data_IF_324097427933
#
_entry.id   IF_324097427933
#
_cell.length_a   1.000
_cell.length_b   1.000
_cell.length_c   1.000
_cell.angle_alpha   90.00
_cell.angle_beta   90.00
_cell.angle_gamma   90.00
#
_symmetry.space_group_name_H-M   'P 1'
#
loop_
_entity.id
_entity.type
_entity.pdbx_description
1 polymer ?
#
# COMPACT_ATOMS: atom_id res chain seq x y z
N UNK A 1 16.97 -27.99 40.30
CA UNK A 1 17.71 -27.75 41.76
C UNK A 1 17.52 -26.55 41.75
N UNK A 2 16.67 -26.55 43.48
CA UNK A 2 16.72 -24.58 43.83
C UNK A 2 15.56 -24.36 43.49
N UNK A 3 15.25 -23.23 44.87
CA UNK A 3 14.00 -22.94 45.11
C UNK A 3 12.88 -21.98 45.23
N UNK A 4 11.96 -22.43 46.10
CA UNK A 4 10.98 -21.40 46.68
C UNK A 4 11.66 -20.11 47.64
N UNK A 5 11.33 -18.81 47.53
CA UNK A 5 10.66 -18.29 48.55
C UNK A 5 10.25 -17.08 48.34
N UNK A 6 9.42 -16.07 48.84
CA UNK A 6 8.62 -16.02 49.81
C UNK A 6 9.09 -14.20 50.01
N UNK A 7 8.26 -12.87 49.81
CA UNK A 7 8.27 -11.73 50.99
C UNK A 7 6.55 -11.44 50.79
N UNK A 8 6.02 -11.23 51.50
CA UNK A 8 6.19 -10.38 52.66
C UNK A 8 6.25 -8.82 52.66
N UNK A 9 5.21 -7.87 53.08
CA UNK A 9 4.48 -6.90 53.63
C UNK A 9 5.57 -5.47 53.78
N UNK A 10 4.68 -4.68 53.91
CA UNK A 10 4.67 -3.88 55.22
C UNK A 10 3.48 -3.41 55.71
N UNK A 11 3.39 -3.59 57.37
CA UNK A 11 2.36 -3.21 57.85
C UNK A 11 2.96 -1.81 58.42
N UNK A 12 2.15 -0.50 57.95
CA UNK A 12 2.23 0.90 59.05
C UNK A 12 1.72 1.14 60.41
N UNK A 13 2.23 1.58 60.91
CA UNK A 13 2.69 1.47 62.65
C UNK A 13 1.29 1.91 63.39
N UNK A 14 1.47 1.73 64.54
CA UNK A 14 0.33 2.01 65.65
C UNK A 14 0.49 3.37 66.15
N UNK A 15 -0.44 4.06 66.42
CA UNK A 15 -0.16 5.21 67.80
C UNK A 15 -1.48 5.08 68.87
N UNK A 16 -1.04 4.86 69.80
CA UNK A 16 -1.67 5.67 71.30
C UNK A 16 -2.18 4.64 72.20
N UNK A 17 -1.40 5.22 73.53
CA UNK A 17 -1.17 5.17 75.19
C UNK A 17 -2.25 4.05 76.21
N UNK A 18 -1.84 3.66 76.92
CA UNK A 18 -2.63 3.01 78.10
C UNK A 18 -3.49 3.78 78.79
N UNK A 19 -4.86 3.26 79.73
CA UNK A 19 -4.87 3.58 80.92
C UNK A 19 -6.39 3.04 81.19
N UNK A 20 -6.34 2.36 82.80
CA UNK A 20 -7.37 2.33 83.56
C UNK A 20 -8.86 1.72 82.77
N UNK A 21 -8.54 -0.06 83.71
CA UNK A 21 -9.99 -0.68 83.98
C UNK A 21 -9.21 -0.29 85.40
N UNK A 22 -10.09 -0.02 86.53
CA UNK A 22 -11.53 -0.72 87.15
C UNK A 22 -12.77 -0.33 87.67
N UNK A 23 -13.47 -1.66 88.00
CA UNK A 23 -14.54 -1.30 89.17
C UNK A 23 -16.36 -1.27 88.45
N UNK A 24 -16.65 -2.59 88.74
CA UNK A 24 -17.89 -3.29 89.38
C UNK A 24 -19.39 -2.67 89.28
N UNK A 25 -20.14 -3.79 89.95
CA UNK A 25 -20.88 -3.92 88.66
C UNK A 25 -22.58 -3.35 89.12
N UNK A 26 -23.59 -4.23 88.22
CA UNK A 26 -24.99 -4.31 88.85
C UNK A 26 -26.20 -4.81 87.68
N UNK A 27 -26.65 -6.17 87.59
CA UNK A 27 -27.84 -6.51 86.97
C UNK A 27 -28.21 -5.84 85.87
N UNK A 28 -28.75 -6.87 84.69
CA UNK A 28 -29.91 -7.78 84.62
C UNK A 28 -30.14 -8.83 83.41
N UNK A 29 -29.51 -9.98 83.83
CA UNK A 29 -30.55 -10.89 82.43
C UNK A 29 -30.42 -10.77 81.51
N UNK A 30 -30.03 -11.84 80.74
CA UNK A 30 -30.05 -12.41 79.33
C UNK A 30 -31.63 -12.44 78.51
N UNK A 31 -31.95 -13.26 77.79
CA UNK A 31 -30.84 -13.31 76.37
C UNK A 31 -31.66 -13.70 75.14
N UNK A 32 -31.68 -13.09 73.82
CA UNK A 32 -32.13 -13.11 72.40
C UNK A 32 -31.42 -12.91 71.33
N UNK A 33 -30.72 -14.33 71.35
CA UNK A 33 -30.78 -14.51 69.43
C UNK A 33 -31.99 -14.50 69.21
N UNK A 34 -31.88 -13.29 68.04
CA UNK A 34 -33.23 -12.71 67.34
C UNK A 34 -32.85 -13.73 65.79
N UNK A 35 -33.53 -14.92 65.53
CA UNK A 35 -33.23 -15.65 64.60
C UNK A 35 -33.96 -14.32 63.35
N UNK A 36 -33.23 -14.78 62.47
CA UNK A 36 -34.24 -13.69 60.95
C UNK A 36 -35.52 -14.68 61.16
N UNK A 37 -36.83 -13.47 60.92
CA UNK A 37 -37.51 -14.40 60.94
C UNK A 37 -38.06 -14.97 59.64
N UNK A 38 -38.22 -16.74 59.70
CA UNK A 38 -38.50 -17.22 58.23
C UNK A 38 -39.08 -16.50 57.18
N UNK A 39 -40.21 -15.70 57.63
CA UNK A 39 -41.03 -14.86 56.56
C UNK A 39 -40.02 -14.18 55.75
N UNK A 40 -39.36 -13.36 56.34
CA UNK A 40 -38.52 -12.26 55.98
C UNK A 40 -37.65 -13.10 54.64
N UNK A 41 -37.11 -14.20 55.08
CA UNK A 41 -36.02 -15.03 54.54
C UNK A 41 -36.83 -15.48 53.56
N UNK A 42 -38.16 -16.06 53.47
CA UNK A 42 -38.88 -16.50 52.39
C UNK A 42 -39.57 -15.48 51.28
N UNK A 43 -39.67 -14.63 51.67
CA UNK A 43 -40.03 -13.25 51.00
C UNK A 43 -38.92 -13.04 49.95
N UNK A 44 -37.69 -12.72 50.63
CA UNK A 44 -36.47 -12.89 49.83
C UNK A 44 -36.27 -13.70 49.05
N UNK A 45 -36.29 -15.12 49.39
CA UNK A 45 -36.13 -16.42 48.48
C UNK A 45 -37.20 -16.03 47.24
N UNK A 46 -38.35 -15.55 47.43
CA UNK A 46 -39.38 -15.55 46.44
C UNK A 46 -39.03 -14.16 45.30
N UNK A 47 -38.52 -13.37 45.90
CA UNK A 47 -37.76 -12.50 44.77
C UNK A 47 -36.65 -12.83 43.92
N UNK A 48 -35.79 -13.48 44.21
CA UNK A 48 -34.63 -14.21 43.93
C UNK A 48 -35.44 -15.02 42.96
N UNK A 49 -36.03 -15.95 42.88
CA UNK A 49 -36.80 -16.70 42.20
C UNK A 49 -37.14 -16.15 41.09
N UNK A 50 -38.46 -14.84 41.65
CA UNK A 50 -38.86 -14.20 40.37
C UNK A 50 -38.04 -13.14 39.62
N UNK A 51 -36.67 -12.74 40.22
CA UNK A 51 -35.68 -12.58 39.18
C UNK A 51 -34.82 -13.60 38.26
N UNK A 52 -35.01 -14.66 39.03
CA UNK A 52 -34.59 -15.85 38.18
C UNK A 52 -35.23 -16.08 37.11
N UNK A 53 -36.45 -16.31 36.89
CA UNK A 53 -37.17 -16.41 36.08
C UNK A 53 -37.77 -15.34 34.96
N UNK A 54 -37.40 -14.20 35.55
CA UNK A 54 -37.11 -13.03 34.38
C UNK A 54 -36.12 -13.53 33.59
N UNK A 55 -34.85 -13.52 34.45
CA UNK A 55 -33.23 -13.75 33.62
C UNK A 55 -33.30 -14.99 32.71
N UNK A 56 -34.41 -15.44 33.18
CA UNK A 56 -34.10 -17.46 32.63
C UNK A 56 -35.05 -17.03 31.32
N UNK A 57 -36.50 -16.65 31.28
CA UNK A 57 -37.18 -15.94 30.19
C UNK A 57 -36.49 -14.90 29.01
N UNK A 58 -35.89 -14.16 29.63
CA UNK A 58 -34.71 -13.41 28.50
C UNK A 58 -33.69 -13.75 28.37
N UNK A 59 -32.69 -15.37 28.91
CA UNK A 59 -32.12 -16.07 27.88
C UNK A 59 -33.00 -16.95 26.71
N UNK A 60 -33.87 -17.70 27.20
CA UNK A 60 -34.72 -18.27 26.02
C UNK A 60 -35.13 -17.54 25.07
N UNK A 61 -35.59 -16.00 25.35
CA UNK A 61 -36.08 -15.39 24.26
C UNK A 61 -34.64 -14.85 23.51
N UNK A 62 -33.63 -14.57 23.72
CA UNK A 62 -32.16 -14.27 23.15
C UNK A 62 -31.47 -15.46 22.22
N UNK A 63 -31.32 -16.88 23.11
CA UNK A 63 -31.71 -18.03 22.28
C UNK A 63 -32.53 -18.24 20.91
N UNK A 64 -33.98 -17.89 21.00
CA UNK A 64 -34.22 -17.96 19.84
C UNK A 64 -34.41 -16.84 18.80
N UNK A 65 -33.73 -15.62 19.16
CA UNK A 65 -33.39 -15.21 17.85
C UNK A 65 -31.83 -15.31 17.63
N UNK A 66 -30.51 -15.45 18.69
CA UNK A 66 -29.76 -16.25 17.90
C UNK A 66 -29.91 -17.46 17.10
N UNK A 67 -30.93 -18.41 17.00
CA UNK A 67 -31.18 -19.42 16.33
C UNK A 67 -31.68 -18.85 14.93
N UNK A 68 -32.71 -18.19 14.63
CA UNK A 68 -33.02 -17.63 13.72
C UNK A 68 -32.42 -17.25 12.68
N UNK A 69 -31.45 -16.11 13.61
CA UNK A 69 -30.06 -14.95 12.69
C UNK A 69 -28.75 -16.20 11.92
N UNK A 70 -28.77 -17.23 13.13
CA UNK A 70 -27.72 -18.51 12.86
C UNK A 70 -28.44 -19.04 11.61
N UNK A 71 -29.98 -19.61 11.40
CA UNK A 71 -30.21 -19.87 10.26
C UNK A 71 -30.24 -19.05 8.74
N UNK A 72 -30.95 -17.52 8.83
CA UNK A 72 -30.45 -16.77 7.93
C UNK A 72 -28.59 -16.97 7.52
N UNK A 73 -28.11 -16.91 8.08
CA UNK A 73 -26.83 -16.81 8.12
C UNK A 73 -26.42 -18.42 7.16
N UNK A 74 -26.81 -19.28 8.10
CA UNK A 74 -26.90 -20.26 7.12
C UNK A 74 -27.35 -20.37 5.72
N UNK A 75 -28.54 -19.86 5.65
CA UNK A 75 -29.20 -19.47 4.20
C UNK A 75 -28.01 -18.59 2.86
N UNK A 76 -27.55 -17.94 3.41
CA UNK A 76 -26.99 -17.03 2.84
C UNK A 76 -25.68 -17.59 1.90
N UNK A 77 -25.13 -18.67 3.65
CA UNK A 77 -23.55 -19.44 3.18
C UNK A 77 -23.76 -20.42 2.05
N UNK A 78 -25.61 -20.69 1.68
CA UNK A 78 -26.01 -21.91 1.12
C UNK A 78 -26.26 -21.54 -0.39
N UNK A 79 -26.59 -20.41 -0.34
CA UNK A 79 -26.47 -19.13 -1.96
C UNK A 79 -25.67 -19.21 -2.21
N UNK A 80 -25.12 -18.71 -1.33
CA UNK A 80 -23.63 -18.39 -1.84
C UNK A 80 -22.58 -19.36 -2.44
N UNK A 81 -22.61 -20.73 -1.83
CA UNK A 81 -22.13 -21.57 -2.39
C UNK A 81 -22.64 -22.59 -3.18
N UNK A 82 -24.12 -22.47 -3.59
CA UNK A 82 -24.78 -22.50 -4.70
C UNK A 82 -24.53 -21.51 -6.67
N UNK A 83 -24.67 -20.44 -5.78
CA UNK A 83 -24.03 -19.14 -6.96
C UNK A 83 -22.75 -19.53 -7.22
N UNK A 84 -21.63 -19.80 -6.25
CA UNK A 84 -19.84 -19.90 -6.27
C UNK A 84 -19.78 -21.08 -6.43
N UNK A 85 -20.46 -21.92 -6.34
CA UNK A 85 -19.78 -23.94 -6.14
C UNK A 85 -20.22 -24.53 -7.78
N UNK A 86 -19.95 -25.90 -7.38
CA UNK A 86 -19.18 -26.76 -8.82
C UNK A 86 -20.02 -26.37 -9.97
N UNK A 87 -21.47 -26.01 -10.03
CA UNK A 87 -21.81 -25.76 -11.06
C UNK A 87 -21.76 -24.15 -11.74
N UNK A 88 -21.23 -23.37 -11.16
CA UNK A 88 -21.01 -21.81 -11.50
C UNK A 88 -19.80 -22.22 -12.27
N UNK A 89 -18.82 -22.33 -10.95
CA UNK A 89 -17.22 -22.81 -11.82
C UNK A 89 -17.54 -23.84 -13.52
N UNK A 90 -18.07 -24.70 -13.28
CA UNK A 90 -18.17 -25.56 -14.62
C UNK A 90 -18.75 -25.14 -15.24
N UNK A 91 -19.80 -23.93 -15.82
CA UNK A 91 -20.37 -23.35 -16.73
C UNK A 91 -19.76 -22.33 -17.18
N UNK A 92 -18.33 -21.69 -16.08
CA UNK A 92 -17.96 -20.38 -17.14
C UNK A 92 -16.70 -21.23 -17.27
N UNK A 93 -16.24 -22.86 -16.99
CA UNK A 93 -14.97 -23.34 -17.53
C UNK A 93 -15.72 -23.96 -19.04
N UNK A 94 -17.15 -24.01 -18.93
CA UNK A 94 -17.46 -24.75 -20.46
C UNK A 94 -17.65 -23.42 -21.49
N UNK A 95 -17.63 -22.11 -20.72
CA UNK A 95 -18.24 -21.20 -21.91
C UNK A 95 -16.68 -20.54 -22.05
N UNK A 96 -15.38 -20.59 -20.96
CA UNK A 96 -14.18 -20.72 -21.66
C UNK A 96 -13.67 -21.63 -22.28
N UNK A 97 -13.61 -23.21 -22.86
CA UNK A 97 -13.72 -24.08 -23.43
C UNK A 97 -14.15 -23.55 -25.08
N UNK A 98 -15.45 -22.93 -24.54
CA UNK A 98 -16.20 -22.75 -26.09
C UNK A 98 -15.60 -21.36 -26.91
N UNK A 99 -14.87 -20.40 -25.79
CA UNK A 99 -14.26 -19.02 -26.22
C UNK A 99 -12.55 -19.67 -27.25
N UNK A 100 -12.44 -20.57 -26.10
CA UNK A 100 -11.12 -21.05 -26.88
C UNK A 100 -10.98 -21.60 -28.24
N UNK A 101 -11.77 -22.45 -28.38
CA UNK A 101 -12.27 -22.99 -29.92
C UNK A 101 -12.73 -21.66 -30.60
N UNK A 102 -13.32 -20.79 -30.26
CA UNK A 102 -13.63 -19.67 -31.27
C UNK A 102 -12.94 -18.71 -32.07
N UNK A 103 -11.38 -18.69 -31.00
CA UNK A 103 -10.59 -18.19 -31.22
C UNK A 103 -9.58 -18.68 -31.57
N UNK A 104 -9.71 -19.79 -31.65
CA UNK A 104 -8.45 -21.14 -32.29
C UNK A 104 -9.20 -21.00 -34.03
N UNK A 105 -10.44 -21.20 -34.17
CA UNK A 105 -11.36 -21.13 -35.17
C UNK A 105 -10.99 -19.75 -36.28
N UNK A 106 -10.77 -18.26 -35.63
CA UNK A 106 -10.55 -17.11 -35.72
C UNK A 106 -9.44 -16.86 -36.39
N UNK A 107 -8.62 -17.52 -35.32
CA UNK A 107 -6.89 -17.11 -35.86
C UNK A 107 -6.66 -18.47 -37.25
N UNK A 108 -7.61 -19.56 -37.29
CA UNK A 108 -7.32 -20.36 -38.53
C UNK A 108 -7.65 -20.12 -39.48
N UNK A 109 -8.93 -18.79 -39.55
CA UNK A 109 -9.50 -18.21 -40.53
C UNK A 109 -8.80 -17.24 -41.22
N UNK A 110 -7.27 -16.90 -40.09
CA UNK A 110 -6.51 -15.70 -40.06
C UNK A 110 -5.55 -16.11 -41.12
N UNK A 111 -5.00 -17.19 -41.14
CA UNK A 111 -3.63 -17.69 -40.80
C UNK A 111 -3.66 -18.93 -42.33
N UNK A 112 -5.05 -18.62 -43.19
CA UNK A 112 -4.92 -19.84 -43.94
C UNK A 112 -3.95 -20.87 -43.94
N UNK A 113 -4.11 -21.80 -42.94
CA UNK A 113 -2.91 -22.89 -42.47
C UNK A 113 -3.68 -24.21 -42.83
N UNK A 114 -3.67 -25.25 -43.38
CA UNK A 114 -4.45 -26.28 -44.01
C UNK A 114 -4.34 -27.38 -42.40
N UNK A 115 -5.71 -27.89 -42.32
CA UNK A 115 -5.99 -29.00 -41.06
C UNK A 115 -5.14 -30.05 -40.71
N UNK A 116 -4.62 -29.72 -39.52
CA UNK A 116 -3.77 -30.87 -39.09
C UNK A 116 -4.71 -31.44 -37.93
N UNK A 117 -5.03 -32.41 -37.17
CA UNK A 117 -5.57 -33.14 -36.14
C UNK A 117 -5.67 -32.20 -35.13
N UNK A 118 -6.51 -31.98 -33.93
CA UNK A 118 -6.01 -32.00 -32.85
C UNK A 118 -4.99 -33.03 -32.21
N UNK A 119 -4.01 -33.01 -31.74
CA UNK A 119 -3.34 -33.09 -31.02
C UNK A 119 -3.52 -33.18 -29.61
N UNK A 120 -4.66 -34.40 -28.67
CA UNK A 120 -4.98 -34.51 -27.39
C UNK A 120 -4.32 -34.12 -26.20
N UNK A 121 -2.91 -33.56 -26.26
CA UNK A 121 -2.00 -33.93 -25.83
C UNK A 121 -0.96 -32.27 -26.11
N UNK A 122 -1.48 -31.34 -26.27
CA UNK A 122 -0.71 -30.12 -26.53
C UNK A 122 -0.97 -29.41 -25.04
N UNK A 123 0.21 -29.97 -24.34
CA UNK A 123 0.67 -29.23 -23.36
C UNK A 123 1.01 -27.97 -23.86
N UNK A 124 0.52 -26.60 -24.08
CA UNK A 124 0.70 -25.46 -23.88
C UNK A 124 2.17 -25.42 -23.74
N UNK A 125 3.17 -25.20 -24.79
CA UNK A 125 4.41 -24.98 -24.50
C UNK A 125 4.82 -23.47 -24.26
N UNK A 126 4.84 -23.49 -22.84
CA UNK A 126 4.77 -21.93 -22.77
C UNK A 126 5.65 -21.12 -23.50
N UNK A 127 6.00 -20.34 -23.92
CA UNK A 127 7.34 -19.84 -24.45
C UNK A 127 8.40 -19.54 -23.50
N UNK A 128 9.84 -19.57 -23.44
CA UNK A 128 10.52 -19.15 -21.95
C UNK A 128 10.45 -17.50 -22.34
N UNK A 129 10.43 -16.60 -21.18
CA UNK A 129 10.62 -15.59 -21.17
C UNK A 129 12.13 -15.10 -21.74
N UNK A 130 12.04 -14.07 -22.70
CA UNK A 130 13.33 -13.52 -23.22
C UNK A 130 14.43 -13.06 -22.03
N UNK A 131 15.73 -13.21 -22.42
CA UNK A 131 16.60 -13.13 -21.21
C UNK A 131 16.66 -11.34 -21.45
N UNK A 132 16.63 -11.20 -19.95
CA UNK A 132 16.90 -9.91 -19.71
C UNK A 132 18.27 -9.27 -19.81
N UNK A 133 18.91 -8.29 -20.89
CA UNK A 133 19.67 -7.56 -21.01
C UNK A 133 20.72 -6.99 -20.03
N UNK A 134 19.80 -6.44 -18.77
CA UNK A 134 20.26 -5.91 -17.79
C UNK A 134 21.13 -4.30 -18.23
N UNK A 135 19.58 -4.20 -19.49
CA UNK A 135 19.74 -2.13 -19.56
C UNK A 135 18.87 -1.73 -18.77
N UNK A 136 19.35 -1.20 -17.87
CA UNK A 136 18.57 0.35 -17.22
C UNK A 136 17.64 1.08 -18.00
N UNK A 137 16.78 0.52 -18.57
CA UNK A 137 15.37 1.03 -19.41
C UNK A 137 14.43 1.09 -18.98
N UNK A 138 12.82 1.35 -18.87
CA UNK A 138 11.88 1.17 -17.97
C UNK A 138 11.08 0.85 -19.03
N UNK A 139 11.42 0.61 -20.44
CA UNK A 139 10.14 -0.20 -21.13
C UNK A 139 11.28 -1.71 -20.88
N UNK A 140 12.35 -1.72 -21.39
CA UNK A 140 12.72 -3.05 -21.38
C UNK A 140 12.93 -4.08 -20.00
N UNK A 141 12.77 -3.07 -18.91
CA UNK A 141 12.25 -3.37 -17.61
C UNK A 141 10.98 -4.02 -17.73
N UNK A 142 9.83 -3.21 -18.10
CA UNK A 142 8.48 -3.53 -17.61
C UNK A 142 8.37 -4.75 -18.96
N UNK A 143 8.70 -4.71 -19.56
CA UNK A 143 8.05 -5.44 -20.80
C UNK A 143 9.27 -6.92 -20.30
N UNK A 144 10.21 -7.24 -19.47
CA UNK A 144 10.37 -8.38 -19.05
C UNK A 144 9.76 -8.92 -18.31
N UNK A 145 9.14 -8.07 -17.26
CA UNK A 145 8.38 -8.19 -15.77
C UNK A 145 7.09 -8.77 -16.13
N UNK A 146 7.01 -8.27 -17.57
CA UNK A 146 5.54 -8.83 -18.12
C UNK A 146 5.45 -10.17 -18.77
N UNK A 147 6.74 -10.30 -19.19
CA UNK A 147 7.29 -11.72 -19.70
C UNK A 147 7.19 -12.37 -18.69
N UNK A 148 7.69 -12.34 -17.81
CA UNK A 148 8.01 -13.20 -16.88
C UNK A 148 6.73 -13.48 -15.84
N UNK A 149 5.85 -12.36 -15.30
CA UNK A 149 4.80 -12.33 -15.07
C UNK A 149 3.44 -13.63 -15.76
N UNK A 150 3.58 -13.41 -17.15
CA UNK A 150 2.80 -14.39 -17.98
C UNK A 150 3.40 -15.65 -18.31
N UNK A 151 4.71 -15.57 -18.10
CA UNK A 151 5.60 -17.39 -17.89
C UNK A 151 5.10 -17.43 -16.52
N UNK A 152 4.82 -17.48 -15.70
CA UNK A 152 4.57 -17.68 -14.12
C UNK A 152 3.16 -18.08 -13.86
N UNK A 153 2.03 -17.38 -14.77
CA UNK A 153 0.70 -17.75 -14.63
C UNK A 153 -0.09 -18.90 -15.46
N UNK A 154 1.19 -18.67 -16.95
CA UNK A 154 0.86 -20.34 -17.68
C UNK A 154 1.44 -21.04 -17.18
N UNK A 155 2.43 -21.16 -16.79
CA UNK A 155 3.37 -22.43 -16.29
C UNK A 155 2.42 -23.18 -14.95
N UNK A 156 1.57 -22.73 -14.93
CA UNK A 156 0.46 -23.43 -13.40
C UNK A 156 1.28 -23.30 -12.41
N UNK A 157 2.70 -22.39 -11.84
CA UNK A 157 3.33 -22.71 -11.06
C UNK A 157 2.44 -21.24 -9.59
N UNK A 158 1.55 -21.76 -9.43
CA UNK A 158 0.38 -21.38 -8.15
C UNK A 158 1.06 -21.71 -6.86
N UNK A 159 2.44 -21.83 -6.97
CA UNK A 159 3.60 -22.50 -5.95
C UNK A 159 4.55 -20.77 -5.93
N UNK A 160 4.46 -20.19 -7.12
CA UNK A 160 5.66 -18.63 -6.31
C UNK A 160 4.40 -18.24 -5.47
N UNK A 161 4.56 -18.17 -4.22
CA UNK A 161 3.73 -17.38 -3.20
C UNK A 161 3.96 -16.13 -3.76
N UNK A 162 2.38 -14.97 -3.93
CA UNK A 162 2.70 -13.82 -4.72
C UNK A 162 3.38 -13.00 -3.83
N UNK A 163 3.32 -13.08 -3.07
CA UNK A 163 4.45 -12.30 -1.85
C UNK A 163 6.08 -12.25 -2.45
N UNK A 164 6.41 -13.77 -3.20
CA UNK A 164 7.63 -13.87 -3.28
C UNK A 164 8.28 -12.73 -5.06
N UNK A 165 6.75 -13.17 -5.92
CA UNK A 165 7.11 -12.46 -6.91
C UNK A 165 6.72 -10.79 -6.69
N UNK A 166 6.10 -10.70 -5.77
CA UNK A 166 5.88 -9.08 -5.83
C UNK A 166 7.18 -8.46 -5.25
N UNK A 167 8.13 -9.22 -4.13
CA UNK A 167 9.20 -8.45 -3.59
C UNK A 167 10.50 -9.20 -4.58
N UNK A 168 10.31 -9.83 -5.60
CA UNK A 168 11.09 -10.16 -6.32
C UNK A 168 10.74 -8.64 -7.59
N UNK A 169 9.75 -8.75 -8.36
CA UNK A 169 9.34 -7.60 -9.12
C UNK A 169 9.71 -5.93 -8.24
N UNK A 170 9.46 -5.67 -6.81
CA UNK A 170 10.21 -4.55 -6.42
C UNK A 170 11.26 -4.73 -6.89
N UNK A 171 11.96 -5.48 -6.64
CA UNK A 171 13.95 -5.62 -6.36
C UNK A 171 13.77 -5.53 -7.59
N UNK A 172 13.29 -6.10 -8.19
CA UNK A 172 13.83 -5.51 -10.12
C UNK A 172 13.66 -3.86 -10.53
N UNK A 173 12.57 -3.40 -10.44
CA UNK A 173 12.32 -2.33 -10.11
C UNK A 173 13.29 -1.32 -9.19
N UNK A 174 13.60 -1.65 -8.10
CA UNK A 174 14.59 -0.44 -7.59
C UNK A 174 15.96 -0.82 -8.00
N UNK A 175 16.41 -2.16 -9.04
CA UNK A 175 17.63 -2.18 -9.12
C UNK A 175 17.97 -1.98 -10.56
N UNK A 176 17.09 -1.73 -11.07
CA UNK A 176 16.92 -1.85 -12.83
C UNK A 176 15.82 -1.42 -13.76
N UNK A 177 15.19 -0.74 -12.70
CA UNK A 177 14.01 0.73 -13.26
C UNK A 177 15.14 1.54 -13.64
N UNK A 178 15.29 2.69 -14.31
CA UNK A 178 15.87 4.08 -14.21
C UNK A 178 14.98 4.41 -12.87
N UNK A 179 15.27 4.05 -11.49
CA UNK A 179 15.49 5.04 -10.60
C UNK A 179 16.24 5.76 -10.73
N UNK A 180 16.33 6.54 -11.67
CA UNK A 180 15.57 7.65 -10.84
C UNK A 180 15.40 8.84 -12.27
N UNK A 181 14.68 8.87 -13.32
CA UNK A 181 14.45 9.59 -14.37
C UNK A 181 14.68 10.87 -14.38
N UNK A 182 14.45 11.24 -13.20
CA UNK A 182 13.62 12.67 -12.57
C UNK A 182 15.56 12.57 -11.32
N UNK A 183 16.02 12.09 -10.51
CA UNK A 183 17.56 12.44 -10.48
C UNK A 183 18.50 12.63 -11.63
N UNK A 184 18.20 11.59 -12.14
CA UNK A 184 19.44 11.73 -13.86
C UNK A 184 18.95 13.43 -14.11
N UNK A 185 17.81 13.49 -13.97
CA UNK A 185 17.53 14.98 -15.33
C UNK A 185 17.73 15.84 -13.92
N UNK A 186 17.81 15.78 -12.86
CA UNK A 186 18.69 16.66 -11.59
C UNK A 186 20.07 16.67 -11.64
N UNK A 187 20.94 15.68 -11.18
CA UNK A 187 21.77 15.73 -11.85
C UNK A 187 22.48 15.82 -12.39
N UNK A 188 21.80 15.84 -14.21
CA UNK A 188 22.09 16.30 -15.36
C UNK A 188 21.58 18.30 -15.19
N UNK A 189 20.81 18.62 -14.80
CA UNK A 189 20.82 19.70 -14.48
C UNK A 189 21.62 20.76 -13.67
N UNK A 190 22.08 19.66 -12.92
CA UNK A 190 22.93 20.32 -11.44
C UNK A 190 24.20 20.86 -12.46
N UNK A 191 24.59 20.21 -13.98
CA UNK A 191 25.57 20.41 -14.41
C UNK A 191 25.70 20.59 -15.83
N UNK A 192 24.20 21.36 -15.98
CA UNK A 192 23.80 21.65 -17.25
C UNK A 192 24.42 23.38 -17.15
N UNK A 193 25.57 23.49 -18.18
CA UNK A 193 25.83 24.72 -18.22
C UNK A 193 25.62 25.29 -20.19
N UNK A 194 25.27 26.42 -20.30
CA UNK A 194 25.41 27.11 -21.25
C UNK A 194 26.64 27.16 -22.28
N UNK A 195 27.48 25.71 -22.87
CA UNK A 195 28.73 25.83 -23.26
C UNK A 195 28.60 26.34 -24.92
N UNK A 196 27.51 25.70 -25.40
CA UNK A 196 27.43 26.04 -27.40
C UNK A 196 26.44 27.04 -27.22
N UNK A 197 25.44 27.39 -28.31
CA UNK A 197 24.44 28.26 -28.81
C UNK A 197 23.18 28.41 -27.35
N UNK A 198 22.52 29.66 -27.01
CA UNK A 198 21.69 29.73 -26.41
C UNK A 198 20.76 28.48 -26.53
N UNK A 199 20.42 28.35 -27.62
CA UNK A 199 19.15 27.89 -28.60
C UNK A 199 19.07 26.39 -28.00
N UNK A 200 20.30 25.64 -27.64
CA UNK A 200 20.47 23.94 -27.75
C UNK A 200 20.69 23.82 -25.93
N UNK A 201 21.36 24.86 -25.48
CA UNK A 201 21.39 25.23 -23.90
C UNK A 201 19.31 25.01 -23.40
N UNK A 202 18.63 25.68 -24.19
CA UNK A 202 17.04 25.90 -24.08
C UNK A 202 16.30 25.02 -24.15
N UNK A 203 16.65 24.47 -25.11
CA UNK A 203 16.18 22.83 -25.86
C UNK A 203 16.88 21.91 -24.78
N UNK A 204 17.82 21.86 -24.28
CA UNK A 204 18.34 20.25 -23.22
C UNK A 204 17.58 20.85 -21.74
N UNK A 205 17.48 22.23 -21.13
CA UNK A 205 17.02 22.77 -20.25
C UNK A 205 15.85 21.83 -20.24
N UNK A 206 14.77 22.61 -20.95
CA UNK A 206 13.83 21.84 -21.38
C UNK A 206 13.54 20.43 -21.32
N UNK A 207 14.00 20.00 -22.20
CA UNK A 207 13.84 18.37 -21.67
C UNK A 207 13.80 17.75 -20.37
N UNK A 208 15.03 18.15 -20.28
CA UNK A 208 15.34 17.40 -18.31
C UNK A 208 14.01 18.17 -17.56
N UNK A 209 13.21 19.52 -18.04
CA UNK A 209 12.11 19.71 -17.26
C UNK A 209 11.00 18.76 -17.39
N UNK A 210 10.92 17.99 -18.32
CA UNK A 210 9.29 17.11 -18.58
C UNK A 210 10.10 16.05 -17.20
N UNK A 211 10.94 15.72 -16.92
CA UNK A 211 11.51 14.49 -15.92
C UNK A 211 11.28 14.82 -14.65
N UNK A 212 11.34 16.22 -14.03
CA UNK A 212 11.10 16.40 -12.86
C UNK A 212 9.80 17.59 -12.57
N UNK A 213 9.07 16.70 -12.29
CA UNK A 213 7.54 17.24 -12.11
C UNK A 213 7.37 17.95 -10.67
N UNK A 214 7.86 18.26 -9.69
CA UNK A 214 7.72 18.81 -8.52
C UNK A 214 8.75 20.21 -8.51
N UNK A 215 9.73 20.49 -9.08
CA UNK A 215 10.06 21.77 -9.05
C UNK A 215 9.62 22.98 -9.49
N UNK A 216 9.39 23.57 -8.35
CA UNK A 216 8.74 25.42 -8.20
C UNK A 216 9.31 26.22 -9.36
N UNK A 217 8.04 27.02 -10.30
CA UNK A 217 8.63 27.71 -11.18
C UNK A 217 9.90 28.84 -10.78
N UNK A 218 9.40 29.09 -9.84
CA UNK A 218 10.54 30.22 -9.37
C UNK A 218 12.45 29.29 -9.54
N UNK A 219 11.84 28.18 -8.71
CA UNK A 219 13.43 27.02 -8.93
C UNK A 219 13.66 26.52 -10.32
N UNK A 220 13.09 26.87 -10.91
CA UNK A 220 13.31 26.78 -12.54
C UNK A 220 13.89 27.62 -13.21
N UNK A 221 13.43 29.55 -13.06
CA UNK A 221 14.15 30.12 -13.21
C UNK A 221 15.55 30.45 -12.50
N UNK A 222 15.61 30.18 -11.32
CA UNK A 222 16.82 30.47 -11.06
C UNK A 222 17.90 29.08 -11.14
N UNK A 223 16.86 27.89 -11.28
CA UNK A 223 18.47 26.79 -12.00
C UNK A 223 18.82 27.32 -13.99
N UNK A 224 17.68 28.20 -14.12
CA UNK A 224 17.84 28.11 -15.99
C UNK A 224 19.11 29.45 -15.91
N UNK A 225 18.68 30.80 -15.10
CA UNK A 225 19.40 31.73 -14.89
C UNK A 225 20.91 31.53 -14.28
N UNK A 226 21.10 30.86 -13.47
CA UNK A 226 22.77 30.24 -12.96
C UNK A 226 23.14 29.38 -14.44
N UNK A 227 22.96 27.96 -15.30
CA UNK A 227 23.14 27.60 -16.05
C UNK A 227 23.93 28.23 -17.24
N UNK A 228 23.25 29.82 -17.74
CA UNK A 228 23.77 30.60 -18.32
C UNK A 228 25.04 31.59 -18.37
N UNK A 229 25.57 31.68 -19.47
CA UNK A 229 26.79 32.17 -19.48
C UNK A 229 26.14 34.07 -19.07
N UNK A 230 27.51 34.28 -18.55
CA UNK A 230 27.14 35.57 -17.88
C UNK A 230 26.73 37.09 -19.00
N UNK A 231 26.94 36.65 -20.15
CA UNK A 231 26.44 37.90 -21.53
C UNK A 231 25.03 37.47 -21.21
N UNK A 232 24.48 36.15 -21.65
CA UNK A 232 23.46 36.15 -21.75
C UNK A 232 22.57 36.25 -20.58
N UNK A 233 23.03 35.81 -19.15
CA UNK A 233 22.37 36.33 -17.87
C UNK A 233 22.08 37.70 -18.10
N UNK A 234 22.74 38.19 -18.13
CA UNK A 234 23.16 39.87 -18.24
C UNK A 234 21.58 40.58 -18.78
N UNK A 235 22.21 40.02 -20.27
CA UNK A 235 20.60 40.77 -21.20
C UNK A 235 19.36 40.35 -20.92
N UNK A 236 18.93 38.99 -20.45
CA UNK A 236 17.94 38.79 -19.76
C UNK A 236 17.08 39.35 -18.24
N UNK A 237 18.24 39.68 -17.52
CA UNK A 237 17.89 40.58 -16.23
C UNK A 237 17.90 41.82 -16.94
N UNK A 238 18.38 42.55 -18.13
CA UNK A 238 18.35 44.12 -18.74
C UNK A 238 16.46 44.09 -19.33
N UNK A 239 16.19 42.53 -19.83
CA UNK A 239 14.65 42.60 -20.33
C UNK A 239 13.61 42.70 -19.05
N UNK A 240 14.25 42.44 -17.78
CA UNK A 240 13.74 42.62 -16.70
C UNK A 240 12.35 40.85 -16.72
N UNK A 241 12.98 40.19 -17.26
CA UNK A 241 12.33 38.38 -16.96
C UNK A 241 11.85 38.07 -15.92
N UNK A 242 10.57 38.12 -15.68
CA UNK A 242 10.05 37.55 -13.74
C UNK A 242 9.44 35.74 -14.36
N UNK A 243 9.15 35.43 -15.21
CA UNK A 243 9.22 33.66 -15.29
C UNK A 243 9.98 33.13 -16.19
N UNK A 244 9.77 31.33 -16.23
CA UNK A 244 10.48 31.28 -17.09
C UNK A 244 10.70 30.85 -18.51
N UNK A 245 9.08 30.91 -18.63
CA UNK A 245 8.56 30.93 -20.24
C UNK A 245 8.98 32.16 -20.66
N UNK A 246 9.08 33.43 -20.38
CA UNK A 246 9.62 34.43 -20.66
C UNK A 246 10.97 34.52 -21.07
N UNK A 247 11.43 33.77 -19.81
CA UNK A 247 12.98 33.52 -20.04
C UNK A 247 13.68 33.25 -21.28
N UNK A 248 12.40 31.92 -21.59
CA UNK A 248 13.02 30.89 -22.94
C UNK A 248 12.91 31.71 -23.81
N UNK A 249 12.14 32.19 -24.18
CA UNK A 249 11.17 33.12 -24.98
C UNK A 249 12.33 34.17 -25.24
N UNK A 250 12.44 35.21 -24.44
CA UNK A 250 14.06 35.98 -25.30
C UNK A 250 15.50 35.35 -25.15
N UNK A 251 15.73 33.93 -24.84
CA UNK A 251 16.88 33.65 -24.38
C UNK A 251 17.16 32.97 -25.91
N UNK A 252 15.81 32.81 -26.40
CA UNK A 252 15.41 31.91 -27.83
C UNK A 252 16.15 33.18 -29.50
N UNK A 253 15.49 34.43 -28.51
CA UNK A 253 15.56 35.49 -29.75
C UNK A 253 17.33 36.12 -29.64
N UNK A 254 18.04 35.62 -28.91
CA UNK A 254 19.69 35.91 -28.31
C UNK A 254 20.44 35.44 -29.47
N UNK A 255 20.86 36.14 -30.31
CA UNK A 255 22.20 35.56 -31.06
C UNK A 255 23.29 35.26 -30.57
N UNK A 256 23.98 33.96 -30.89
CA UNK A 256 25.00 33.57 -30.11
C UNK A 256 26.35 34.42 -30.24
N UNK A 257 26.24 35.61 -29.13
CA UNK A 257 27.38 36.11 -29.09
C UNK A 257 28.49 35.55 -28.70
N UNK A 258 29.48 35.75 -29.98
CA UNK A 258 30.92 35.17 -30.04
C UNK A 258 31.70 36.38 -30.31
N UNK A 259 32.25 36.02 -28.65
CA UNK A 259 32.96 37.23 -28.24
C UNK A 259 34.38 37.53 -29.02
N UNK A 260 34.20 36.19 -29.38
CA UNK A 260 36.07 35.72 -30.48
C UNK A 260 35.94 36.87 -31.77
N UNK A 261 34.71 37.06 -32.23
CA UNK A 261 34.33 37.90 -33.13
C UNK A 261 35.17 39.29 -33.47
N UNK A 262 35.09 39.84 -31.86
CA UNK A 262 35.59 41.66 -31.68
C UNK A 262 37.01 41.63 -31.37
N UNK A 263 38.26 40.48 -30.98
CA UNK A 263 39.14 40.89 -31.52
C UNK A 263 39.75 41.22 -32.57
N UNK A 264 39.36 41.00 -33.62
CA UNK A 264 39.96 41.51 -35.42
C UNK A 264 39.28 42.87 -35.60
N UNK A 265 38.51 43.21 -34.47
CA UNK A 265 38.20 45.07 -35.43
C UNK A 265 38.80 45.98 -34.39
N UNK A 266 39.42 45.50 -33.21
CA UNK A 266 40.27 46.34 -32.63
C UNK A 266 41.68 46.91 -33.16
N UNK A 267 42.46 45.51 -34.30
CA UNK A 267 43.61 46.04 -34.82
C UNK A 267 43.62 46.19 -36.41
N UNK A 268 42.94 47.19 -36.75
CA UNK A 268 42.44 47.42 -38.20
C UNK A 268 42.47 49.00 -38.27
#
# INVERSE_FOLDING_TARGET
MGPRRVAATPANSAARMPGQDPESPRHAASPSERAANPEDENSRLTDLVMNLEEKVSSLETEITVLNSELEDCRQVVQEMASAFGGSGIADMRREMEQMSIQIGLLQRAVSNVPAVAPDAGARLRIPEPKAYSGARDAKEVENFLFDMEQYFLAANANQVRLDTWALLREAIREQFFPENVEYNARRALRKLEHTGSVRDYVKTFSALMLDIRDMSEKDKLFTFMEGLKPWARLELQRQRVTDLGSAMAAAERLTDFNPENRKDRQNA
#
